data_IF_415103522518
#
_entry.id   IF_415103522518
#
_cell.length_a   1.000
_cell.length_b   1.000
_cell.length_c   1.000
_cell.angle_alpha   90.00
_cell.angle_beta   90.00
_cell.angle_gamma   90.00
#
_symmetry.space_group_name_H-M   'P 1'
#
loop_
_entity.id
_entity.type
_entity.pdbx_description
1 polymer ?
#
# COMPACT_ATOMS: atom_id res chain seq x y z
N UNK A 1 22.82 0.72 -7.63
CA UNK A 1 21.41 0.83 -6.70
C UNK A 1 20.81 1.65 -7.99
N UNK A 2 19.86 1.15 -8.41
CA UNK A 2 18.60 2.21 -9.26
C UNK A 2 18.06 2.82 -8.42
N UNK A 3 18.06 4.34 -9.62
CA UNK A 3 17.38 5.60 -8.85
C UNK A 3 15.55 5.10 -8.97
N UNK A 4 15.07 3.54 -9.52
CA UNK A 4 13.51 3.66 -9.45
C UNK A 4 13.40 3.01 -8.25
N UNK A 5 13.95 2.30 -7.13
CA UNK A 5 13.57 1.76 -6.10
C UNK A 5 12.87 2.89 -5.22
N UNK A 6 13.42 3.43 -4.76
CA UNK A 6 12.68 4.68 -4.12
C UNK A 6 11.70 5.71 -3.90
N UNK A 7 11.09 5.60 -5.69
CA UNK A 7 9.80 6.15 -6.05
C UNK A 7 8.63 5.21 -5.53
N UNK A 8 9.00 3.98 -5.55
CA UNK A 8 7.80 2.96 -5.07
C UNK A 8 7.35 2.74 -3.97
N UNK A 9 8.41 2.66 -3.07
CA UNK A 9 8.25 2.92 -1.45
C UNK A 9 8.30 4.26 -0.53
N UNK A 10 8.10 5.60 -2.21
CA UNK A 10 7.31 6.47 -1.76
C UNK A 10 6.24 6.67 -1.31
N UNK A 11 5.70 6.05 -2.44
CA UNK A 11 4.06 5.73 -2.85
C UNK A 11 3.39 4.82 -1.89
N UNK A 12 3.49 3.79 -1.72
CA UNK A 12 3.31 2.74 -0.96
C UNK A 12 3.14 3.25 0.63
N UNK A 13 4.29 4.26 0.95
CA UNK A 13 4.17 4.90 2.22
C UNK A 13 2.57 5.82 2.73
N UNK A 14 2.70 6.59 1.24
CA UNK A 14 1.68 7.64 1.48
C UNK A 14 0.05 6.59 1.38
N UNK A 15 -0.11 5.35 0.69
CA UNK A 15 -1.30 4.22 0.48
C UNK A 15 -1.25 3.63 2.11
N UNK A 16 0.00 3.56 2.40
CA UNK A 16 -0.27 2.71 4.35
C UNK A 16 -0.73 3.56 5.12
N UNK A 17 -0.44 5.01 4.93
CA UNK A 17 -0.67 6.21 6.10
C UNK A 17 -1.77 6.36 5.75
N UNK A 18 -2.63 6.65 4.58
CA UNK A 18 -4.03 6.79 3.95
C UNK A 18 -4.62 5.83 4.96
N UNK A 19 -4.39 4.23 4.67
CA UNK A 19 -4.69 2.98 4.90
C UNK A 19 -4.95 3.18 7.00
N UNK A 20 -3.80 3.83 7.45
CA UNK A 20 -3.95 4.15 8.45
C UNK A 20 -4.47 4.95 9.55
N UNK A 21 -4.65 5.74 8.70
CA UNK A 21 -6.04 7.00 8.67
C UNK A 21 -7.60 6.72 8.82
N UNK A 22 -7.61 5.10 8.23
CA UNK A 22 -8.55 4.93 7.78
C UNK A 22 -9.28 4.92 6.42
N UNK A 23 -8.45 5.47 5.64
CA UNK A 23 -9.34 6.52 4.36
C UNK A 23 -8.74 4.64 3.27
N UNK A 24 -9.29 3.59 3.51
CA UNK A 24 -9.02 2.69 2.63
C UNK A 24 -10.10 2.38 1.35
N UNK A 25 -11.20 3.81 1.10
CA UNK A 25 -11.88 3.40 0.11
C UNK A 25 -11.33 4.43 -0.95
N UNK A 26 -10.96 3.43 -1.96
CA UNK A 26 -10.99 4.06 -3.30
C UNK A 26 -9.43 4.59 -3.42
N UNK A 27 -8.43 3.69 -2.44
CA UNK A 27 -7.10 3.96 -2.99
C UNK A 27 -6.51 3.54 -4.27
N UNK A 28 -5.88 3.71 -5.19
CA UNK A 28 -5.54 3.28 -6.55
C UNK A 28 -4.19 3.30 -6.53
N UNK A 29 -4.18 2.12 -7.04
CA UNK A 29 -2.48 1.13 -7.38
C UNK A 29 -1.82 2.25 -8.39
N UNK A 30 -0.73 2.85 -7.73
CA UNK A 30 0.34 3.89 -8.40
C UNK A 30 1.06 3.41 -9.37
N UNK A 31 0.91 1.77 -9.64
CA UNK A 31 1.73 1.59 -10.46
C UNK A 31 0.68 0.92 -11.67
N UNK A 32 -0.43 0.81 -11.56
CA UNK A 32 -1.34 0.21 -12.42
C UNK A 32 -3.16 0.75 -12.92
N UNK A 33 -2.11 1.84 -11.86
CA UNK A 33 -3.54 3.19 -12.05
C UNK A 33 -5.29 2.35 -11.52
N UNK A 34 -5.37 1.02 -11.29
CA UNK A 34 -6.53 0.72 -10.74
C UNK A 34 -6.76 0.67 -9.41
N UNK A 35 -8.28 0.36 -9.15
CA UNK A 35 -8.49 0.42 -7.99
C UNK A 35 -8.71 -0.82 -7.82
N UNK A 36 -8.13 -1.44 -7.01
CA UNK A 36 -7.39 -3.46 -7.16
C UNK A 36 -7.01 -3.45 -5.96
N UNK A 37 -6.67 -2.44 -4.95
CA UNK A 37 -6.71 -2.33 -3.77
C UNK A 37 -7.10 -3.20 -3.07
N UNK A 38 -6.35 -4.41 -2.28
CA UNK A 38 -7.11 -5.26 -1.09
C UNK A 38 -6.28 -4.84 0.23
N UNK A 39 -6.97 -4.44 1.04
CA UNK A 39 -6.23 -3.78 2.75
C UNK A 39 -6.82 -5.11 3.62
N UNK A 40 -5.81 -5.72 4.50
CA UNK A 40 -5.86 -6.36 4.89
C UNK A 40 -4.93 -6.37 6.45
N UNK A 41 -6.09 -5.67 7.26
CA UNK A 41 -5.50 -5.25 8.57
C UNK A 41 -5.63 -6.11 9.93
N UNK A 42 -4.71 -7.05 10.53
CA UNK A 42 -4.54 -8.07 10.82
C UNK A 42 -3.51 -8.08 12.28
N UNK A 43 -4.44 -7.22 13.51
CA UNK A 43 -3.71 -6.99 14.50
C UNK A 43 -2.63 -5.73 14.75
N UNK A 44 -1.38 -5.72 15.13
CA UNK A 44 -0.23 -4.87 14.73
C UNK A 44 -0.07 -4.24 13.16
N UNK A 45 -0.43 -6.16 12.05
CA UNK A 45 -0.15 -5.61 10.60
C UNK A 45 -1.33 -5.06 9.68
N UNK A 46 -0.48 -4.27 8.80
CA UNK A 46 -1.10 -3.91 7.62
C UNK A 46 -0.79 -4.68 6.59
N UNK A 47 -1.52 -5.36 5.67
CA UNK A 47 -1.30 -5.84 4.72
C UNK A 47 -1.69 -4.83 3.53
N UNK A 48 -1.29 -4.28 2.80
CA UNK A 48 -1.80 -3.98 1.12
C UNK A 48 -1.32 -4.36 0.18
N UNK A 49 -2.37 -5.36 -0.63
CA UNK A 49 -1.99 -5.52 -1.83
C UNK A 49 -2.53 -5.27 -3.27
N UNK A 50 -2.32 -5.26 -4.22
CA UNK A 50 -2.56 -4.74 -5.66
C UNK A 50 -3.21 -6.16 -6.57
N UNK A 51 -4.37 -6.60 -6.43
CA UNK A 51 -4.78 -7.85 -7.05
C UNK A 51 -4.47 -7.43 -9.00
N UNK A 52 -4.35 -6.52 -9.21
CA UNK A 52 -4.19 -6.60 -10.88
C UNK A 52 -2.50 -6.49 -11.04
N UNK A 53 -2.10 -5.90 -10.27
CA UNK A 53 -0.60 -5.61 -10.74
C UNK A 53 0.54 -6.83 -10.10
N UNK A 54 0.13 -7.53 -9.06
CA UNK A 54 0.54 -8.73 -8.00
C UNK A 54 1.83 -8.38 -7.02
N UNK A 55 1.63 -6.53 -7.12
CA UNK A 55 2.40 -5.95 -5.96
C UNK A 55 1.87 -5.73 -4.77
N UNK A 56 2.46 -6.05 -3.55
CA UNK A 56 1.81 -5.97 -2.43
C UNK A 56 3.05 -5.55 -1.39
N UNK A 57 2.24 -4.66 -0.44
CA UNK A 57 3.58 -3.87 0.88
C UNK A 57 2.98 -4.42 2.30
N UNK A 58 3.57 -4.79 3.21
CA UNK A 58 3.24 -5.10 4.62
C UNK A 58 4.09 -3.57 5.45
N UNK A 59 2.98 -3.45 6.08
CA UNK A 59 3.42 -1.83 7.00
C UNK A 59 3.27 -2.40 8.57
N UNK A 60 3.79 -2.38 9.56
CA UNK A 60 3.58 -2.76 10.94
C UNK A 60 2.89 -1.63 11.90
N UNK A 61 1.85 -1.42 12.54
CA UNK A 61 1.54 -0.28 12.72
C UNK A 61 2.13 -1.09 14.89
N UNK A 62 2.91 0.01 14.53
CA UNK A 62 3.66 -0.29 16.38
C UNK A 62 2.91 0.76 16.93
N UNK A 63 2.14 1.00 17.43
CA UNK A 63 1.84 1.92 18.58
C UNK A 63 2.31 1.52 20.31
#
# INVERSE_FOLDING_TARGET
MSECDYDELSVWQDILDDVMNGHVDGLICPFCDKKAIEVNTEGPTINVKCTECGRWIEGINAY
#
